data_IF_108102079396
#
_entry.id   IF_108102079396
#
_cell.length_a   1.000
_cell.length_b   1.000
_cell.length_c   1.000
_cell.angle_alpha   90.00
_cell.angle_beta   90.00
_cell.angle_gamma   90.00
#
_symmetry.space_group_name_H-M   'P 1'
#
loop_
_entity.id
_entity.type
_entity.pdbx_description
1 polymer ?
#
# COMPACT_ATOMS: atom_id res chain seq x y z
N UNK A 1 10.42 1.21 -49.96
CA UNK A 1 9.99 0.58 -49.07
C UNK A 1 9.94 0.88 -47.60
N UNK A 2 8.98 1.80 -46.90
CA UNK A 2 9.15 2.58 -45.68
C UNK A 2 8.82 1.66 -44.78
N UNK A 3 9.75 1.11 -43.33
CA UNK A 3 9.17 -0.03 -42.42
C UNK A 3 8.88 2.00 -41.17
N UNK A 4 8.07 2.19 -41.01
CA UNK A 4 7.93 3.46 -39.79
C UNK A 4 7.84 2.70 -38.86
N UNK A 5 8.15 2.18 -37.46
CA UNK A 5 8.32 1.79 -36.59
C UNK A 5 7.51 2.27 -35.68
N UNK A 6 6.02 2.02 -35.94
CA UNK A 6 4.88 2.51 -34.91
C UNK A 6 5.18 2.32 -33.41
N UNK A 7 6.07 3.12 -32.77
CA UNK A 7 5.67 3.25 -30.83
C UNK A 7 4.12 3.26 -31.01
N UNK A 8 3.91 2.10 -30.25
CA UNK A 8 2.87 2.02 -29.45
C UNK A 8 3.45 2.18 -27.90
N UNK A 9 2.70 3.60 -27.56
CA UNK A 9 2.68 3.94 -26.21
C UNK A 9 2.01 2.79 -25.46
N UNK A 10 2.92 2.34 -24.43
CA UNK A 10 2.72 1.10 -23.04
C UNK A 10 1.45 2.08 -22.52
N UNK A 11 0.22 1.15 -22.41
CA UNK A 11 -1.08 1.87 -21.69
C UNK A 11 -0.56 1.67 -20.39
N UNK A 12 0.21 2.95 -19.20
CA UNK A 12 0.46 2.84 -18.37
C UNK A 12 -1.16 2.65 -17.23
N UNK A 13 -0.91 1.95 -16.47
CA UNK A 13 -1.93 1.64 -15.40
C UNK A 13 -2.08 2.96 -15.01
N UNK A 14 -3.32 3.45 -14.97
CA UNK A 14 -4.12 4.55 -14.50
C UNK A 14 -4.22 4.56 -12.97
N UNK A 15 -3.93 5.02 -11.90
CA UNK A 15 -4.32 5.69 -10.66
C UNK A 15 -5.62 5.69 -10.73
N UNK A 16 -6.74 5.73 -10.69
CA UNK A 16 -8.32 6.07 -10.86
C UNK A 16 -8.42 6.37 -9.14
N UNK A 17 -8.65 7.91 -9.02
CA UNK A 17 -8.84 8.09 -7.48
C UNK A 17 -10.48 7.94 -7.61
N UNK A 18 -10.85 7.72 -6.00
CA UNK A 18 -12.20 7.44 -5.28
C UNK A 18 -12.23 7.81 -4.17
N UNK A 19 -13.64 7.92 -3.72
CA UNK A 19 -13.77 8.39 -2.85
C UNK A 19 -13.11 9.80 -2.02
N UNK A 20 -12.88 10.91 -3.25
CA UNK A 20 -12.14 11.94 -3.07
C UNK A 20 -11.08 11.70 -2.38
N UNK A 21 -10.19 10.92 -3.34
CA UNK A 21 -8.73 10.61 -2.94
C UNK A 21 -8.34 9.79 -1.94
N UNK A 22 -8.99 9.36 -1.03
CA UNK A 22 -9.12 8.66 -0.01
C UNK A 22 -8.92 6.78 -0.60
N UNK A 23 -9.06 6.69 -1.71
CA UNK A 23 -8.72 5.22 -2.59
C UNK A 23 -8.27 5.34 -3.83
N UNK A 24 -7.71 4.55 -4.46
CA UNK A 24 -7.26 4.45 -5.96
C UNK A 24 -7.34 3.27 -6.38
N UNK A 25 -7.64 3.09 -7.35
CA UNK A 25 -8.28 1.79 -8.36
C UNK A 25 -7.19 2.23 -9.87
N UNK A 26 -6.57 0.65 -9.67
CA UNK A 26 -5.42 0.18 -10.47
C UNK A 26 -6.41 -0.46 -11.49
N UNK A 27 -6.73 0.21 -12.89
CA UNK A 27 -7.22 -0.60 -14.04
C UNK A 27 -6.03 -1.84 -14.43
N UNK A 28 -4.77 -1.88 -14.28
CA UNK A 28 -4.18 -3.22 -15.11
C UNK A 28 -4.10 -4.20 -13.98
N UNK A 29 -3.57 -3.72 -12.95
CA UNK A 29 -4.14 -4.69 -11.31
C UNK A 29 -5.55 -5.46 -11.28
N UNK A 30 -6.61 -4.64 -11.48
CA UNK A 30 -8.19 -4.80 -11.00
C UNK A 30 -7.96 -4.69 -9.74
N UNK A 31 -7.45 -3.82 -9.28
CA UNK A 31 -7.55 -3.64 -7.54
C UNK A 31 -7.70 -2.34 -6.63
N UNK A 32 -8.34 -1.78 -5.95
CA UNK A 32 -8.13 -0.47 -5.46
C UNK A 32 -7.09 -0.72 -4.54
N UNK A 33 -6.20 0.28 -3.99
CA UNK A 33 -5.24 0.78 -3.04
C UNK A 33 -6.13 1.77 -2.29
N UNK A 34 -5.39 1.28 -0.68
CA UNK A 34 -6.15 2.39 0.38
C UNK A 34 -5.37 3.65 -0.22
N UNK A 35 -5.57 4.78 0.18
CA UNK A 35 -4.94 6.21 -0.27
C UNK A 35 -3.69 6.19 1.07
N UNK A 36 -4.10 5.95 2.15
CA UNK A 36 -3.39 5.73 2.97
C UNK A 36 -2.67 4.68 3.41
N UNK A 37 -0.57 4.49 3.11
CA UNK A 37 -0.05 3.58 3.01
C UNK A 37 0.52 2.89 4.13
N UNK A 38 -0.24 3.76 5.43
CA UNK A 38 -0.18 3.32 6.76
C UNK A 38 -1.14 3.78 7.66
N UNK A 39 -1.85 3.27 7.25
CA UNK A 39 -3.66 3.36 8.08
C UNK A 39 -3.48 2.66 9.01
N UNK A 40 -2.62 1.62 9.29
CA UNK A 40 -2.63 0.32 10.56
C UNK A 40 -2.15 0.87 11.83
N UNK A 41 -1.39 1.87 11.85
CA UNK A 41 -0.97 3.12 12.75
C UNK A 41 -1.22 3.21 14.02
N UNK A 42 -0.91 2.95 15.11
CA UNK A 42 -2.06 3.45 16.40
C UNK A 42 -3.35 2.80 16.44
N UNK A 43 -3.56 1.66 15.51
CA UNK A 43 -4.61 0.74 15.84
C UNK A 43 -3.88 -0.48 16.52
N UNK A 44 -5.47 -0.95 17.20
CA UNK A 44 -5.55 -2.46 18.56
C UNK A 44 -4.04 -3.79 17.52
N UNK A 45 -3.90 -3.70 16.67
CA UNK A 45 -3.08 -4.60 15.68
C UNK A 45 -1.63 -3.83 15.46
N UNK A 46 -1.36 -2.42 15.90
CA UNK A 46 0.24 -1.79 16.12
C UNK A 46 0.71 -3.00 17.04
N UNK A 47 2.18 -3.20 17.20
CA UNK A 47 3.30 -3.62 17.91
C UNK A 47 2.97 -2.71 18.78
N UNK A 48 3.14 -1.26 18.43
CA UNK A 48 3.31 -0.34 20.04
C UNK A 48 4.14 0.10 20.50
N UNK A 49 5.22 -0.27 20.17
CA UNK A 49 6.75 0.12 20.43
C UNK A 49 6.85 2.07 19.80
N UNK A 50 6.37 2.45 18.26
CA UNK A 50 6.05 3.38 18.07
C UNK A 50 4.68 3.67 17.45
N UNK A 51 4.02 4.82 17.84
CA UNK A 51 2.63 4.74 17.65
C UNK A 51 2.08 5.05 16.53
N UNK A 52 3.28 5.56 15.99
CA UNK A 52 3.32 5.90 14.42
C UNK A 52 3.32 5.62 13.18
N UNK A 53 4.44 4.73 13.55
CA UNK A 53 5.40 3.82 12.25
C UNK A 53 4.77 2.92 11.89
N UNK A 54 3.70 2.21 12.46
CA UNK A 54 2.62 1.45 11.59
C UNK A 54 3.13 -0.12 11.54
N UNK A 55 4.11 -0.53 12.00
CA UNK A 55 4.82 -1.93 12.25
C UNK A 55 4.09 -2.58 12.86
N UNK A 56 3.89 -3.84 12.44
CA UNK A 56 3.19 -4.95 13.06
C UNK A 56 3.79 -6.80 12.46
N UNK A 57 3.60 -7.69 13.32
CA UNK A 57 3.75 -9.18 12.53
C UNK A 57 2.53 -9.25 11.65
N UNK A 58 3.30 -10.10 10.91
CA UNK A 58 2.49 -10.75 9.79
C UNK A 58 0.67 -10.91 10.34
N UNK A 59 0.32 -11.87 11.04
CA UNK A 59 -0.77 -11.92 11.92
C UNK A 59 -1.78 -11.14 11.93
N UNK A 60 -0.90 -9.93 12.53
CA UNK A 60 -1.70 -8.76 12.94
C UNK A 60 -2.09 -8.05 11.94
N UNK A 61 -1.08 -7.73 10.87
CA UNK A 61 -0.79 -6.87 9.11
C UNK A 61 -3.03 -7.89 8.35
N UNK A 62 -2.71 -9.17 8.67
CA UNK A 62 -3.93 -10.04 8.06
C UNK A 62 -5.07 -9.78 8.74
N UNK A 63 -5.25 -9.90 10.40
CA UNK A 63 -6.24 -9.37 10.83
C UNK A 63 -6.90 -7.99 10.59
N UNK A 64 -5.79 -7.31 10.72
CA UNK A 64 -6.16 -5.92 10.71
C UNK A 64 -6.73 -5.71 9.28
N UNK A 65 -6.50 -6.12 8.11
CA UNK A 65 -6.94 -6.24 6.42
C UNK A 65 -7.92 -6.73 6.50
N UNK A 66 -8.17 -8.18 7.27
CA UNK A 66 -9.71 -8.90 7.06
C UNK A 66 -10.73 -8.43 7.69
N UNK A 67 -10.57 -7.11 9.07
CA UNK A 67 -11.53 -6.82 9.16
C UNK A 67 -11.51 -5.03 9.13
N UNK A 68 -10.97 -4.70 8.40
CA UNK A 68 -10.72 -3.61 8.12
C UNK A 68 -12.47 -2.78 7.06
N UNK A 69 -12.94 -2.22 7.42
CA UNK A 69 -14.03 -1.29 6.66
C UNK A 69 -13.65 0.05 6.93
N UNK A 70 -13.57 0.62 5.45
CA UNK A 70 -12.79 1.91 5.36
C UNK A 70 -13.65 2.88 4.04
N UNK A 71 -14.57 3.91 4.60
CA UNK A 71 -15.73 4.58 3.95
C UNK A 71 -16.89 3.32 3.47
N UNK A 72 -17.16 1.96 4.14
CA UNK A 72 -18.47 1.50 3.91
C UNK A 72 -17.85 0.27 2.76
N UNK A 73 -16.83 0.09 2.66
CA UNK A 73 -16.11 -0.86 1.85
C UNK A 73 -15.33 -2.06 2.96
N UNK A 74 -15.77 -3.21 2.89
CA UNK A 74 -14.95 -4.55 3.61
C UNK A 74 -14.32 -5.26 2.60
N UNK A 75 -13.88 -6.57 2.59
CA UNK A 75 -13.32 -7.54 2.29
C UNK A 75 -12.24 -6.99 1.84
N UNK A 76 -10.99 -6.37 2.72
CA UNK A 76 -9.32 -6.27 1.85
C UNK A 76 -8.90 -6.67 2.99
N UNK A 77 -7.56 -7.06 1.95
CA UNK A 77 -6.69 -7.68 1.85
C UNK A 77 -5.25 -7.01 2.17
N UNK A 78 -4.05 -7.97 2.47
CA UNK A 78 -2.62 -7.72 1.59
C UNK A 78 -2.69 -7.50 0.42
N UNK A 79 -1.36 -7.36 0.24
CA UNK A 79 -0.93 -7.13 -1.14
C UNK A 79 -0.44 -8.64 -1.58
N UNK A 80 -0.96 -8.85 -3.04
CA UNK A 80 -0.56 -10.31 -3.16
C UNK A 80 0.45 -10.41 -4.07
N UNK A 81 1.10 -12.00 -4.19
CA UNK A 81 2.37 -12.21 -5.08
C UNK A 81 1.72 -13.65 -5.71
N UNK A 82 2.16 -13.98 -7.13
CA UNK A 82 1.83 -15.45 -7.53
C UNK A 82 2.93 -15.53 -8.23
N UNK A 83 2.93 -16.52 -8.99
CA UNK A 83 4.29 -16.97 -9.45
C UNK A 83 4.26 -16.10 -11.09
N UNK A 84 5.64 -15.88 -11.32
CA UNK A 84 5.54 -15.18 -12.31
C UNK A 84 5.21 -16.15 -13.75
N UNK A 85 5.72 -17.37 -13.06
CA UNK A 85 5.33 -18.21 -14.70
C UNK A 85 4.21 -18.76 -14.73
N UNK A 86 3.34 -18.56 -13.54
CA UNK A 86 2.32 -19.22 -13.82
C UNK A 86 1.97 -20.39 -13.18
N UNK A 87 3.10 -21.19 -12.59
CA UNK A 87 2.96 -22.31 -12.22
C UNK A 87 3.52 -22.71 -10.99
N UNK A 88 4.79 -22.30 -10.55
CA UNK A 88 5.46 -22.07 -9.31
C UNK A 88 6.64 -21.28 -9.63
N UNK A 89 6.71 -20.61 -7.38
CA UNK A 89 7.81 -19.51 -7.26
C UNK A 89 8.94 -20.02 -7.43
N UNK A 90 9.61 -19.01 -8.30
CA UNK A 90 11.09 -19.58 -8.66
C UNK A 90 12.01 -18.38 -7.96
N UNK A 91 12.97 -18.97 -6.61
CA UNK A 91 13.18 -18.46 -5.65
C UNK A 91 15.03 -18.39 -5.63
N UNK A 92 15.80 -19.21 -6.76
CA UNK A 92 16.78 -19.61 -7.13
C UNK A 92 17.84 -18.45 -7.30
N UNK A 93 18.43 -18.52 -7.35
CA UNK A 93 19.76 -17.40 -8.22
C UNK A 93 20.31 -18.67 -9.72
N UNK A 94 21.15 -18.21 -10.62
CA UNK A 94 21.12 -16.60 -11.00
C UNK A 94 19.84 -15.86 -11.37
N UNK A 95 19.85 -14.69 -11.77
CA UNK A 95 18.24 -14.24 -12.60
C UNK A 95 18.15 -12.88 -11.33
N UNK A 96 18.35 -13.04 -10.07
CA UNK A 96 17.93 -12.11 -8.99
C UNK A 96 17.63 -10.63 -8.82
N UNK A 97 18.49 -10.14 -10.43
CA UNK A 97 18.59 -8.64 -10.33
C UNK A 97 17.71 -7.84 -11.17
N UNK A 98 16.92 -9.15 -12.33
CA UNK A 98 16.94 -8.49 -14.06
C UNK A 98 15.09 -9.11 -13.91
N UNK A 99 14.36 -9.27 -12.93
CA UNK A 99 13.10 -9.69 -12.66
C UNK A 99 13.06 -11.03 -12.97
N UNK A 100 13.52 -11.92 -13.21
CA UNK A 100 13.72 -13.10 -13.72
C UNK A 100 13.37 -14.71 -12.59
N UNK A 101 12.88 -13.90 -11.28
CA UNK A 101 12.50 -14.58 -10.19
C UNK A 101 11.54 -13.88 -9.54
N UNK A 102 10.09 -14.99 -8.54
CA UNK A 102 9.78 -14.74 -7.93
C UNK A 102 10.25 -14.02 -6.69
N UNK A 103 11.87 -13.44 -6.42
CA UNK A 103 12.92 -13.11 -5.41
C UNK A 103 13.99 -12.05 -5.96
N UNK A 104 13.90 -10.61 -5.35
CA UNK A 104 15.13 -10.00 -6.14
C UNK A 104 14.56 -9.02 -6.30
N UNK A 105 15.05 -8.38 -7.80
CA UNK A 105 15.27 -6.94 -7.68
C UNK A 105 14.17 -6.96 -9.32
N UNK A 106 13.54 -5.56 -10.00
CA UNK A 106 12.89 -5.52 -11.13
C UNK A 106 11.75 -6.33 -11.35
N UNK A 107 11.34 -6.89 -10.55
CA UNK A 107 9.84 -7.97 -10.84
C UNK A 107 9.02 -6.41 -11.28
N UNK A 108 8.14 -6.87 -12.59
CA UNK A 108 7.43 -5.69 -12.77
C UNK A 108 8.05 -5.17 -13.78
N UNK A 109 9.37 -4.47 -13.52
CA UNK A 109 10.18 -3.78 -14.09
C UNK A 109 9.83 -3.10 -16.04
N UNK A 110 9.43 -2.08 -16.67
CA UNK A 110 10.16 -2.22 -17.83
C UNK A 110 11.78 -2.55 -18.02
N UNK A 111 11.28 -2.82 -19.31
CA UNK A 111 12.61 -3.98 -19.34
C UNK A 111 13.21 -5.39 -19.06
N UNK A 112 12.83 -5.69 -17.79
CA UNK A 112 12.69 -6.87 -17.29
C UNK A 112 12.37 -8.28 -17.77
N UNK A 113 13.02 -9.21 -17.37
CA UNK A 113 12.65 -10.40 -17.96
C UNK A 113 10.99 -10.49 -17.86
N UNK A 114 10.19 -10.00 -17.12
CA UNK A 114 8.91 -10.38 -17.08
C UNK A 114 8.56 -8.41 -16.93
N UNK A 115 8.69 -8.04 -17.79
CA UNK A 115 8.29 -6.52 -17.78
C UNK A 115 6.44 -6.38 -17.99
N UNK A 116 6.34 -5.60 -16.96
CA UNK A 116 4.66 -5.08 -16.51
C UNK A 116 4.16 -6.21 -15.81
N UNK A 117 4.31 -7.46 -15.38
CA UNK A 117 4.29 -8.31 -15.18
C UNK A 117 2.95 -7.92 -13.53
N UNK A 118 1.99 -8.24 -13.86
CA UNK A 118 0.96 -8.08 -12.63
C UNK A 118 1.76 -9.12 -11.25
N UNK A 119 2.05 -9.98 -11.28
CA UNK A 119 2.58 -11.23 -10.92
C UNK A 119 2.70 -11.06 -8.95
N UNK A 120 3.25 -9.76 -9.16
CA UNK A 120 3.41 -9.02 -7.57
C UNK A 120 2.93 -7.92 -7.54
N UNK A 121 1.96 -7.28 -6.97
CA UNK A 121 1.23 -5.94 -6.52
C UNK A 121 2.24 -5.06 -5.78
N UNK A 122 2.36 -5.17 -5.06
CA UNK A 122 3.95 -4.42 -4.51
C UNK A 122 4.52 -3.81 -5.72
N UNK A 123 5.19 -5.00 -6.36
CA UNK A 123 6.49 -4.72 -7.62
C UNK A 123 5.79 -3.64 -8.90
N UNK A 124 4.28 -3.93 -8.97
CA UNK A 124 4.19 -3.29 -10.40
C UNK A 124 3.59 -1.86 -9.67
N UNK A 125 3.04 -1.85 -8.65
CA UNK A 125 3.03 -0.28 -7.67
C UNK A 125 4.42 0.44 -7.63
N UNK A 126 5.33 -0.24 -7.45
CA UNK A 126 7.22 0.48 -7.16
C UNK A 126 7.68 0.61 -8.58
N UNK A 127 7.51 -0.54 -9.66
CA UNK A 127 8.55 -0.33 -10.86
C UNK A 127 7.02 0.41 -11.96
N UNK A 128 5.65 0.04 -11.97
CA UNK A 128 5.23 0.51 -13.00
C UNK A 128 4.25 1.97 -12.37
N UNK A 129 3.56 1.64 -11.48
CA UNK A 129 2.78 3.04 -11.09
C UNK A 129 3.20 3.85 -10.60
N UNK A 130 4.37 3.67 -9.95
CA UNK A 130 5.65 5.15 -9.23
C UNK A 130 6.67 5.43 -10.31
N UNK A 131 7.21 4.69 -11.15
CA UNK A 131 7.99 4.61 -11.87
C UNK A 131 9.23 4.79 -11.25
N UNK A 132 9.68 4.03 -9.98
CA UNK A 132 10.47 3.82 -9.33
C UNK A 132 11.65 2.95 -9.86
N UNK A 133 12.88 3.32 -9.51
CA UNK A 133 13.75 2.55 -9.92
C UNK A 133 14.68 1.30 -8.84
N UNK A 134 14.90 0.38 -8.55
CA UNK A 134 15.27 -0.72 -7.67
C UNK A 134 17.15 -0.51 -7.39
N UNK A 135 17.28 -1.33 -6.38
CA UNK A 135 18.68 -0.54 -5.95
C UNK A 135 19.75 -0.89 -7.23
N UNK A 136 19.78 -2.24 -7.66
CA UNK A 136 20.64 -2.77 -8.46
C UNK A 136 19.72 -2.45 -10.04
N UNK A 137 20.62 -2.17 -10.88
CA UNK A 137 19.95 -2.36 -12.64
C UNK A 137 19.60 -3.60 -13.03
N UNK A 138 19.07 -3.39 -14.27
CA UNK A 138 18.75 -5.42 -14.72
C UNK A 138 20.29 -5.74 -15.54
N UNK A 139 21.20 -4.85 -16.12
CA UNK A 139 22.34 -5.26 -16.15
C UNK A 139 23.46 -5.62 -15.07
N UNK A 140 22.84 -5.93 -13.48
CA UNK A 140 23.91 -6.22 -12.55
C UNK A 140 24.01 -7.43 -12.34
N UNK A 141 25.27 -7.96 -12.17
CA UNK A 141 25.38 -9.22 -11.95
C UNK A 141 25.64 -9.85 -11.09
N UNK A 142 26.07 -8.75 -9.70
CA UNK A 142 26.50 -9.48 -8.63
C UNK A 142 25.77 -8.48 -7.43
N UNK A 143 26.02 -8.70 -6.16
CA UNK A 143 25.65 -7.80 -5.15
C UNK A 143 27.10 -6.86 -4.35
N UNK A 144 28.17 -7.16 -5.02
CA UNK A 144 29.06 -6.23 -5.09
C UNK A 144 29.03 -4.60 -5.80
N UNK A 145 28.46 -5.19 -7.07
CA UNK A 145 28.00 -4.37 -8.34
C UNK A 145 27.36 -2.88 -7.45
N UNK A 146 27.46 -1.22 -8.16
CA UNK A 146 27.07 -0.31 -7.32
C UNK A 146 25.64 -0.22 -7.25
N UNK A 147 24.86 0.80 -6.67
CA UNK A 147 23.06 0.87 -6.75
C UNK A 147 23.42 1.71 -8.16
N UNK A 148 22.55 1.65 -8.60
CA UNK A 148 22.32 2.48 -10.27
C UNK A 148 21.43 3.59 -9.98
N UNK A 149 22.00 4.87 -10.50
CA UNK A 149 21.59 6.32 -10.45
C UNK A 149 19.83 6.54 -9.98
N UNK A 150 19.55 6.97 -9.43
CA UNK A 150 17.95 7.59 -8.80
C UNK A 150 17.39 6.43 -8.36
N UNK A 151 18.06 5.53 -7.42
CA UNK A 151 17.20 3.98 -6.94
C UNK A 151 16.50 4.55 -5.43
N UNK A 152 15.45 3.98 -4.97
CA UNK A 152 14.63 3.90 -4.30
C UNK A 152 13.49 4.29 -4.43
N UNK A 153 12.68 4.71 -3.07
CA UNK A 153 11.62 5.61 -3.56
C UNK A 153 11.64 7.00 -3.60
N UNK A 154 11.53 7.45 -4.96
CA UNK A 154 11.37 8.94 -5.33
C UNK A 154 10.19 9.44 -5.43
N UNK A 155 9.50 8.36 -5.85
CA UNK A 155 8.16 8.50 -6.29
C UNK A 155 6.90 7.91 -5.23
N UNK A 156 6.48 8.63 -4.59
CA UNK A 156 4.88 8.24 -3.96
C UNK A 156 3.86 7.95 -4.51
N UNK A 157 3.96 9.04 -5.62
CA UNK A 157 2.38 9.05 -6.59
C UNK A 157 1.02 10.18 -5.05
N UNK A 158 0.13 9.31 -5.80
CA UNK A 158 -0.96 10.01 -4.84
C UNK A 158 -1.12 9.43 -3.24
N UNK A 159 -0.34 8.57 -2.80
CA UNK A 159 -0.62 8.13 -1.54
C UNK A 159 -0.01 8.89 -0.34
N UNK A 160 -0.72 8.86 0.99
CA UNK A 160 -0.10 9.03 1.82
C UNK A 160 0.71 8.40 2.80
N UNK A 161 1.77 8.69 3.64
CA UNK A 161 2.54 7.94 4.34
C UNK A 161 3.18 6.76 3.54
N UNK A 162 3.45 6.40 2.77
CA UNK A 162 4.08 5.95 1.55
C UNK A 162 5.38 5.66 2.16
N UNK A 163 6.18 4.86 2.22
CA UNK A 163 7.65 5.27 2.81
C UNK A 163 8.91 4.35 2.36
N UNK A 164 10.13 4.44 2.35
CA UNK A 164 11.18 3.86 2.04
C UNK A 164 11.31 2.60 3.12
N UNK A 165 10.26 1.48 3.23
CA UNK A 165 10.00 1.08 4.27
C UNK A 165 9.88 -0.54 3.25
N UNK A 166 9.98 -1.84 4.71
CA UNK A 166 9.35 -2.98 4.20
C UNK A 166 7.60 -2.82 4.37
N UNK A 167 6.93 -3.77 3.56
CA UNK A 167 6.27 -4.16 3.64
C UNK A 167 5.10 -5.30 3.76
N UNK A 168 4.61 -5.85 4.01
CA UNK A 168 3.77 -7.50 4.27
C UNK A 168 3.24 -7.54 2.97
N UNK A 169 3.17 -8.87 2.36
CA UNK A 169 2.25 -8.98 1.32
C UNK A 169 1.52 -10.18 1.87
N UNK A 170 0.11 -10.60 1.80
CA UNK A 170 -0.67 -11.20 2.01
C UNK A 170 -0.26 -12.77 1.45
N UNK A 171 0.66 -12.99 0.92
CA UNK A 171 1.01 -14.19 -0.01
C UNK A 171 2.30 -14.86 1.20
N UNK A 172 1.58 -16.05 1.36
CA UNK A 172 2.86 -17.07 2.05
C UNK A 172 4.08 -17.88 0.78
N UNK A 173 5.11 -17.39 1.48
CA UNK A 173 6.26 -17.41 1.04
C UNK A 173 6.60 -19.28 1.16
N UNK A 174 7.09 -19.55 0.01
CA UNK A 174 7.16 -21.39 0.33
C UNK A 174 8.45 -21.85 1.05
N UNK A 175 8.43 -21.41 1.83
CA UNK A 175 8.98 -22.09 3.08
C UNK A 175 7.92 -22.14 4.64
N UNK A 176 8.03 -22.88 5.60
CA UNK A 176 7.44 -23.01 6.98
C UNK A 176 6.88 -21.61 7.25
N UNK A 177 6.43 -21.58 7.74
CA UNK A 177 5.93 -19.93 8.64
C UNK A 177 6.82 -18.65 8.22
N UNK A 178 6.74 -18.70 6.42
CA UNK A 178 7.18 -17.45 5.96
C UNK A 178 6.30 -16.17 4.98
N UNK A 179 6.04 -15.46 4.65
CA UNK A 179 5.67 -14.42 4.20
C UNK A 179 6.56 -13.81 3.06
N UNK A 180 6.00 -13.39 1.94
CA UNK A 180 6.45 -12.08 0.96
C UNK A 180 5.95 -11.19 1.73
N UNK A 181 7.49 -10.27 1.42
CA UNK A 181 7.34 -8.73 1.53
C UNK A 181 8.21 -7.88 0.44
N UNK A 182 7.87 -6.90 -0.16
CA UNK A 182 8.52 -6.23 -0.57
C UNK A 182 9.14 -4.69 0.13
N UNK A 183 9.80 -4.28 -0.25
CA UNK A 183 11.11 -3.46 0.83
C UNK A 183 11.35 -2.19 -0.44
N UNK A 184 10.28 -0.84 -0.41
CA UNK A 184 10.15 -0.01 -0.73
C UNK A 184 11.47 1.27 -0.93
N UNK A 185 12.44 0.35 0.05
CA UNK A 185 13.55 1.39 -0.02
C UNK A 185 14.36 0.71 -0.97
N UNK A 186 15.03 -0.30 -1.27
CA UNK A 186 16.14 -0.87 -2.03
C UNK A 186 15.16 -1.87 -3.62
N UNK A 187 13.55 -1.70 -3.49
CA UNK A 187 12.77 -1.99 -5.01
C UNK A 187 12.65 -3.75 -4.54
N UNK A 188 12.88 -4.45 -3.24
CA UNK A 188 13.78 -5.96 -3.60
C UNK A 188 12.30 -6.25 -2.79
N UNK A 189 11.73 -7.41 -3.84
CA UNK A 189 10.79 -8.70 -3.31
C UNK A 189 11.58 -9.83 -2.26
N UNK A 190 11.19 -10.06 -1.19
CA UNK A 190 11.98 -11.18 -0.27
C UNK A 190 10.79 -12.26 0.26
N UNK A 191 11.23 -13.39 1.23
CA UNK A 191 10.53 -13.86 1.81
C UNK A 191 11.13 -13.43 3.24
N UNK A 192 10.27 -13.36 4.60
CA UNK A 192 10.34 -13.33 5.67
C UNK A 192 9.93 -13.87 6.75
N UNK A 193 10.68 -14.51 8.14
CA UNK A 193 9.71 -15.37 8.92
C UNK A 193 8.25 -14.48 9.77
N UNK A 194 7.29 -15.19 10.07
CA UNK A 194 5.93 -14.84 10.21
C UNK A 194 5.84 -15.31 11.97
N UNK A 195 7.00 -15.92 12.13
CA UNK A 195 6.93 -16.24 13.89
C UNK A 195 7.50 -15.56 14.59
N UNK A 196 8.96 -14.71 14.14
CA UNK A 196 9.78 -13.81 14.38
C UNK A 196 9.31 -12.69 15.46
N UNK A 197 9.41 -12.22 16.73
CA UNK A 197 8.37 -11.45 17.20
C UNK A 197 8.93 -9.62 17.09
N UNK A 198 10.08 -10.02 16.40
CA UNK A 198 11.11 -8.55 16.06
C UNK A 198 10.79 -7.98 14.56
N UNK A 199 10.28 -9.17 13.62
CA UNK A 199 9.74 -9.11 12.12
C UNK A 199 8.25 -8.17 12.28
N UNK A 200 8.72 -6.73 12.68
CA UNK A 200 7.90 -6.41 12.25
C UNK A 200 8.14 -5.62 10.83
N UNK A 201 6.93 -5.14 10.20
CA UNK A 201 6.64 -5.11 9.18
C UNK A 201 5.18 -3.80 8.63
N UNK A 202 5.34 -3.18 7.72
CA UNK A 202 3.95 -1.84 7.43
C UNK A 202 3.27 -2.90 6.53
N UNK A 203 1.76 -2.67 6.84
CA UNK A 203 0.95 -3.25 6.33
C UNK A 203 0.12 -2.02 5.17
N UNK A 204 -0.52 -2.63 4.02
CA UNK A 204 -0.93 -1.65 2.92
C UNK A 204 -2.22 -2.40 2.46
N UNK A 205 -3.48 -1.89 3.01
CA UNK A 205 -4.63 -2.27 2.23
C UNK A 205 -4.98 -2.58 0.82
N UNK A 206 -5.29 -3.16 0.20
CA UNK A 206 -5.76 -3.28 -1.16
C UNK A 206 -7.43 -3.79 -0.99
N UNK A 207 -7.95 -3.38 -2.10
CA UNK A 207 -9.33 -4.32 -2.13
C UNK A 207 -9.33 -5.34 -3.69
N UNK A 208 -10.04 -6.37 -3.93
CA UNK A 208 -10.09 -6.32 -5.53
C UNK A 208 -11.26 -6.05 -6.25
N UNK A 209 -10.80 -5.57 -7.26
CA UNK A 209 -11.81 -4.70 -8.40
C UNK A 209 -11.82 -3.33 -7.70
N UNK A 210 -12.99 -2.64 -9.04
CA UNK A 210 -12.61 -1.22 -8.33
C UNK A 210 -13.81 -0.95 -7.18
N UNK A 211 -13.52 0.02 -6.48
CA UNK A 211 -14.66 0.46 -5.28
C UNK A 211 -15.50 2.08 -5.65
N UNK A 212 -16.73 1.39 -6.16
CA UNK A 212 -17.59 2.27 -6.34
C UNK A 212 -18.16 3.33 -5.61
N UNK A 213 -16.75 3.78 -4.62
CA UNK A 213 -18.30 4.81 -3.48
C UNK A 213 -18.67 5.77 -3.93
N UNK A 214 -20.20 6.12 -3.44
CA UNK A 214 -20.74 6.92 -3.88
C UNK A 214 -20.29 8.43 -3.12
N UNK A 215 -20.13 9.14 -4.11
CA UNK A 215 -19.42 10.48 -3.66
C UNK A 215 -20.51 11.39 -2.86
N UNK A 216 -20.75 11.88 -1.71
CA UNK A 216 -21.14 11.99 -0.66
C UNK A 216 -21.80 13.61 -1.17
N UNK A 217 -22.87 13.16 -2.02
CA UNK A 217 -24.13 14.29 -2.31
C UNK A 217 -23.69 15.78 -1.58
N UNK A 218 -23.23 16.79 -2.50
CA UNK A 218 -22.99 17.87 -1.29
C UNK A 218 -24.29 18.51 -0.35
N UNK A 219 -25.64 17.88 -0.66
CA UNK A 219 -26.23 17.63 0.86
C UNK A 219 -26.02 17.81 2.66
N UNK A 220 -25.23 17.01 2.54
CA UNK A 220 -24.50 17.36 4.12
C UNK A 220 -23.85 18.36 4.55
N UNK A 221 -23.25 19.00 3.46
CA UNK A 221 -22.38 20.55 3.91
C UNK A 221 -23.29 21.73 3.99
N UNK A 222 -24.53 21.64 3.85
CA UNK A 222 -26.00 22.23 3.99
C UNK A 222 -26.27 22.74 5.13
N UNK A 223 -26.12 21.50 6.00
CA UNK A 223 -27.63 21.55 7.03
C UNK A 223 -27.03 21.90 8.52
N UNK A 224 -25.70 22.34 8.27
CA UNK A 224 -24.64 22.69 9.66
C UNK A 224 -24.51 23.83 10.19
N UNK A 225 -25.01 24.91 9.36
CA UNK A 225 -25.21 26.20 9.86
C UNK A 225 -26.50 26.69 10.74
N UNK A 226 -25.83 27.72 12.17
CA UNK A 226 -27.29 28.02 12.83
C UNK A 226 -27.87 26.57 13.62
N UNK A 227 -27.47 26.62 15.30
CA UNK A 227 -27.80 27.67 16.20
C UNK A 227 -27.03 27.77 17.59
N UNK A 228 -26.43 28.62 17.42
CA UNK A 228 -25.83 28.64 18.85
C UNK A 228 -26.04 30.69 19.52
N UNK A 229 -26.88 31.03 19.62
CA UNK A 229 -27.33 32.52 19.68
C UNK A 229 -28.56 32.55 20.39
N UNK A 230 -29.43 32.62 21.53
CA UNK A 230 -28.91 32.86 22.86
C UNK A 230 -29.78 33.32 23.85
N UNK A 231 -29.78 33.08 25.39
CA UNK A 231 -30.91 33.05 26.14
C UNK A 231 -30.53 32.52 27.76
N UNK A 232 -29.83 33.62 28.03
CA UNK A 232 -29.78 33.32 29.83
C UNK A 232 -30.98 33.36 30.70
N UNK A 233 -31.29 32.33 31.10
CA UNK A 233 -32.40 32.43 32.34
C UNK A 233 -32.04 33.40 33.21
N UNK A 234 -32.08 34.83 33.74
CA UNK A 234 -31.85 35.07 34.83
C UNK A 234 -32.76 34.90 36.00
N UNK A 235 -33.00 34.43 36.86
CA UNK A 235 -33.74 34.70 38.00
C UNK A 235 -33.08 35.06 39.71
N UNK A 236 -32.82 35.91 40.59
CA UNK A 236 -32.32 36.13 41.30
C UNK A 236 -33.20 36.50 42.33
N UNK A 237 -33.57 36.32 44.00
CA UNK A 237 -34.05 36.95 44.54
C UNK A 237 -35.49 36.35 44.75
N UNK A 238 -36.18 35.80 46.50
CA UNK A 238 -35.93 36.80 47.58
C UNK A 238 -37.00 35.47 48.15
N UNK A 239 -36.87 35.04 49.61
CA UNK A 239 -35.48 35.53 50.79
C UNK A 239 -35.39 34.83 51.89
N UNK A 240 -34.69 34.68 52.74
CA UNK A 240 -35.03 33.85 53.92
C UNK A 240 -34.48 35.24 55.18
N UNK A 241 -35.69 35.71 56.18
CA UNK A 241 -35.72 36.12 57.47
C UNK A 241 -36.64 35.25 58.52
N UNK A 242 -36.23 34.70 59.32
CA UNK A 242 -36.70 34.55 60.81
C UNK A 242 -35.49 34.24 61.75
N UNK A 243 -35.55 35.53 62.34
CA UNK A 243 -35.14 35.30 64.02
C UNK A 243 -36.41 35.56 65.14
N UNK A 244 -36.18 35.17 65.65
CA UNK A 244 -36.53 35.56 67.31
C UNK A 244 -35.41 36.63 67.59
#
# INVERSE_FOLDING_TARGET
MVVALGWIPAAHAALHSRAGGTMFYDDVLDITWLGDANAIAGTAFDDGVFADDGRVSWANAVAWAATLDFGGVQDWRLPGVSPLNGTNFILSSPGTFNGAKDKGFNISAPGSAYPYSPASEMAYMFYVNLENLGYYGLDATAFSDPPQPGWGLANTGPFTHLAAATYWSGTIYPLPNWAFRFDFHLGQQLGDDTTVSFNSFRAWAVHDGDVTVPEPTSLALVGGAVVVLGGRWRRRAAAVSRRA
#
